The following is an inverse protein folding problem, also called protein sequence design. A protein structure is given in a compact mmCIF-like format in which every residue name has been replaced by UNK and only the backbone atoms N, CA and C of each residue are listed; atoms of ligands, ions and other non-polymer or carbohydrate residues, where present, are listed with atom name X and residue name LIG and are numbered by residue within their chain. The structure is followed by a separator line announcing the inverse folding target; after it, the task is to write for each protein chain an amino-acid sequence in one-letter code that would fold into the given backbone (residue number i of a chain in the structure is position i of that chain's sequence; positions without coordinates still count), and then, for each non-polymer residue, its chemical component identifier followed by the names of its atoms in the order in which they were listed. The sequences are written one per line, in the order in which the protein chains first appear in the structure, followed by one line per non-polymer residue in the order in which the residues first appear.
data_IF_613244144385
#
_entry.id   IF_613244144385
#
_cell.length_a   1.000
_cell.length_b   1.000
_cell.length_c   1.000
_cell.angle_alpha   90.00
_cell.angle_beta   90.00
_cell.angle_gamma   90.00
#
_symmetry.space_group_name_H-M   'P 1'
#
loop_
_entity.id
_entity.type
_entity.pdbx_description
1 polymer ?
#
# COMPACT_ATOMS: atom_id res chain seq x y z
N UNK A 1 38.32 -12.22 10.76
CA UNK A 1 37.59 -13.48 10.75
C UNK A 1 36.23 -12.95 12.01
N UNK A 2 36.64 -12.56 12.72
CA UNK A 2 36.08 -11.96 14.23
C UNK A 2 34.90 -10.94 13.94
N UNK A 3 35.14 -10.03 13.04
CA UNK A 3 34.27 -9.14 12.57
C UNK A 3 33.55 -9.21 11.61
N UNK A 4 33.66 -10.67 10.64
CA UNK A 4 33.00 -11.06 9.87
C UNK A 4 31.67 -11.57 10.74
N UNK A 5 31.73 -13.03 11.97
CA UNK A 5 31.38 -13.23 12.39
C UNK A 5 30.27 -12.08 13.53
N UNK A 6 30.71 -11.36 13.91
CA UNK A 6 29.97 -9.94 14.88
C UNK A 6 29.29 -9.26 13.63
N UNK A 7 29.67 -8.88 12.56
CA UNK A 7 28.79 -8.80 11.66
C UNK A 7 27.57 -9.44 10.98
N UNK A 8 27.76 -10.80 11.15
CA UNK A 8 26.63 -11.93 10.85
C UNK A 8 25.35 -12.27 11.71
N UNK A 9 25.71 -12.06 13.19
CA UNK A 9 25.03 -12.02 14.11
C UNK A 9 24.72 -10.09 13.91
N UNK A 10 24.81 -9.70 14.39
CA UNK A 10 24.42 -8.11 13.81
C UNK A 10 23.09 -7.90 12.92
N UNK A 11 22.89 -8.60 11.12
CA UNK A 11 21.83 -8.35 10.73
C UNK A 11 20.78 -9.39 11.13
N UNK A 12 20.96 -10.64 11.26
CA UNK A 12 20.39 -11.37 11.93
C UNK A 12 19.24 -11.33 12.94
N UNK A 13 19.70 -10.64 14.14
CA UNK A 13 19.52 -9.65 14.81
C UNK A 13 18.20 -8.68 14.39
N UNK A 14 18.85 -8.00 13.82
CA UNK A 14 18.15 -6.56 12.90
C UNK A 14 16.88 -7.16 12.03
N UNK A 15 17.34 -8.32 11.71
CA UNK A 15 16.48 -8.43 10.38
C UNK A 15 14.79 -9.22 11.49
N UNK A 16 15.27 -9.93 12.75
CA UNK A 16 13.86 -10.41 13.31
C UNK A 16 13.07 -9.28 13.96
N UNK A 17 14.60 -8.52 14.37
CA UNK A 17 13.64 -6.64 14.78
C UNK A 17 12.68 -5.97 14.01
N UNK A 18 13.31 -5.52 12.97
CA UNK A 18 12.65 -5.28 11.41
C UNK A 18 11.26 -5.89 11.50
N UNK A 19 11.85 -7.14 11.15
CA UNK A 19 10.30 -8.03 10.46
C UNK A 19 8.76 -7.40 11.70
N UNK A 20 9.14 -7.91 12.90
CA UNK A 20 8.25 -7.65 13.82
C UNK A 20 7.80 -6.14 13.63
N UNK A 21 8.81 -4.93 13.65
CA UNK A 21 8.75 -3.67 13.17
C UNK A 21 8.14 -3.39 12.34
N UNK A 22 8.50 -3.93 11.18
CA UNK A 22 7.53 -3.70 9.70
C UNK A 22 5.87 -4.55 9.59
N UNK A 23 6.09 -5.38 10.25
CA UNK A 23 4.70 -5.85 10.57
C UNK A 23 3.83 -4.79 11.57
N UNK A 24 3.74 -4.47 12.40
CA UNK A 24 3.51 -4.11 13.57
C UNK A 24 2.95 -2.25 12.79
N UNK A 25 3.70 -2.18 12.03
CA UNK A 25 3.90 -0.81 11.17
C UNK A 25 2.92 -1.09 9.99
N UNK A 26 2.70 -2.49 9.64
CA UNK A 26 1.97 -2.58 8.38
C UNK A 26 0.48 -2.85 9.18
N UNK A 27 0.36 -3.32 10.35
CA UNK A 27 -0.65 -3.36 11.22
C UNK A 27 -1.56 -2.02 11.41
N UNK A 28 -0.68 -1.19 12.30
CA UNK A 28 -1.26 0.05 12.35
C UNK A 28 -1.41 1.13 11.23
N UNK A 29 -0.80 0.98 9.85
CA UNK A 29 -1.09 1.78 8.98
C UNK A 29 -2.32 1.35 8.24
N UNK A 30 -3.32 -0.24 8.50
CA UNK A 30 -4.13 -0.60 7.38
C UNK A 30 -5.17 -0.85 8.41
N UNK A 31 -5.12 -0.90 10.16
CA UNK A 31 -6.17 -1.52 11.20
C UNK A 31 -7.23 -0.63 10.93
N UNK A 32 -7.05 0.82 11.03
CA UNK A 32 -7.97 1.58 10.98
C UNK A 32 -8.99 2.32 9.69
N UNK A 33 -8.19 1.52 8.04
CA UNK A 33 -8.78 2.19 7.41
C UNK A 33 -10.06 1.44 7.54
N UNK A 34 -10.55 0.29 7.53
CA UNK A 34 -12.17 -0.22 7.46
C UNK A 34 -13.08 0.61 8.01
N UNK A 35 -12.71 0.83 9.04
CA UNK A 35 -14.10 1.57 10.16
C UNK A 35 -13.34 3.19 10.13
N UNK A 36 -12.93 3.52 9.31
CA UNK A 36 -12.67 5.04 9.36
C UNK A 36 -13.78 5.97 9.37
N UNK A 37 -14.39 5.47 8.67
CA UNK A 37 -15.79 6.05 7.89
C UNK A 37 -16.65 5.95 9.02
N UNK A 38 -16.79 4.77 9.79
CA UNK A 38 -17.94 4.74 10.78
C UNK A 38 -17.10 5.59 12.73
N UNK A 39 -15.96 5.77 12.42
CA UNK A 39 -15.26 6.58 12.97
C UNK A 39 -15.69 8.05 12.81
N UNK A 40 -15.53 8.19 11.72
CA UNK A 40 -16.31 9.84 11.14
C UNK A 40 -17.56 10.00 11.62
N UNK A 41 -18.29 9.44 11.30
CA UNK A 41 -19.30 9.42 11.74
C UNK A 41 -19.91 9.60 13.27
N UNK A 42 -19.56 8.86 13.94
CA UNK A 42 -19.51 8.95 15.60
C UNK A 42 -18.71 10.16 15.90
N UNK A 43 -17.81 11.04 15.55
CA UNK A 43 -17.89 12.29 15.44
C UNK A 43 -18.40 13.45 15.12
N UNK A 44 -19.76 13.27 14.48
CA UNK A 44 -20.71 14.49 14.33
C UNK A 44 -21.84 13.66 13.14
N UNK A 45 -22.55 14.71 12.82
CA UNK A 45 -24.06 13.80 12.14
C UNK A 45 -23.68 15.01 10.70
N UNK A 46 -23.59 14.28 9.80
CA UNK A 46 -23.46 14.17 8.51
C UNK A 46 -24.18 13.35 7.41
N UNK A 47 -24.29 14.25 6.39
CA UNK A 47 -25.24 13.44 5.36
C UNK A 47 -24.33 12.38 4.69
N UNK A 48 -24.99 11.29 4.17
CA UNK A 48 -24.10 10.22 3.23
C UNK A 48 -23.43 10.89 1.99
N UNK A 49 -23.16 12.24 1.50
CA UNK A 49 -21.98 12.80 0.90
C UNK A 49 -21.71 13.25 1.84
N UNK A 50 -21.66 14.08 2.87
CA UNK A 50 -20.65 14.34 3.61
C UNK A 50 -19.36 13.55 4.19
N UNK A 51 -20.10 12.12 4.57
CA UNK A 51 -19.53 11.39 5.06
C UNK A 51 -18.75 10.71 4.53
N UNK A 52 -19.22 10.15 3.39
CA UNK A 52 -18.35 9.88 1.94
C UNK A 52 -17.12 10.92 1.45
N UNK A 53 -17.08 12.49 1.61
CA UNK A 53 -16.76 13.39 1.23
C UNK A 53 -15.39 13.14 1.97
N UNK A 54 -15.59 13.38 3.69
CA UNK A 54 -14.65 13.45 4.52
C UNK A 54 -14.16 11.91 4.78
N UNK A 55 -14.58 11.24 4.29
CA UNK A 55 -14.10 9.71 4.14
C UNK A 55 -12.63 9.56 3.69
N UNK A 56 -13.22 9.45 2.21
CA UNK A 56 -12.22 9.92 0.51
C UNK A 56 -11.03 10.97 1.24
N UNK A 57 -11.38 12.28 1.76
CA UNK A 57 -10.35 13.47 1.75
C UNK A 57 -9.57 12.79 3.07
N UNK A 58 -9.87 12.75 4.15
CA UNK A 58 -8.71 12.29 5.26
C UNK A 58 -7.71 10.72 5.10
N UNK A 59 -8.48 10.11 3.88
CA UNK A 59 -7.83 8.80 3.81
C UNK A 59 -6.67 9.81 2.70
N UNK A 60 -6.92 10.46 1.78
CA UNK A 60 -5.89 10.41 0.82
C UNK A 60 -5.37 11.16 1.25
N UNK A 61 -5.38 12.44 2.18
CA UNK A 61 -4.43 13.18 2.95
C UNK A 61 -3.31 12.84 3.21
N UNK A 62 -3.19 11.34 4.15
CA UNK A 62 -2.25 10.74 4.58
C UNK A 62 -1.48 10.25 3.65
N UNK A 63 -1.82 9.43 2.37
CA UNK A 63 -0.88 9.19 1.19
C UNK A 63 -0.64 10.72 0.07
N UNK A 64 -1.05 11.56 0.42
CA UNK A 64 -0.68 13.26 -0.03
C UNK A 64 0.24 13.56 0.57
N UNK A 65 0.49 13.73 2.19
CA UNK A 65 1.48 14.66 2.69
C UNK A 65 2.76 13.28 2.79
N UNK A 66 2.52 11.79 2.50
CA UNK A 66 3.57 10.55 2.66
C UNK A 66 4.39 10.93 1.14
N UNK A 67 3.71 10.95 -0.02
CA UNK A 67 4.11 11.00 -1.16
C UNK A 67 5.10 12.62 -0.88
N UNK A 68 4.88 13.76 -0.64
CA UNK A 68 5.52 14.93 -0.69
C UNK A 68 7.05 14.49 0.32
N UNK A 69 6.73 14.04 1.77
CA UNK A 69 7.46 14.35 2.46
C UNK A 69 8.93 12.92 2.16
N UNK A 70 7.99 11.58 1.63
CA UNK A 70 9.08 10.48 1.48
C UNK A 70 10.28 10.80 0.66
N UNK A 71 10.53 11.53 -0.57
CA UNK A 71 11.90 12.19 -1.25
C UNK A 71 12.28 13.27 -0.31
N UNK A 72 12.07 14.05 0.87
CA UNK A 72 12.91 15.10 1.99
C UNK A 72 13.24 14.05 2.57
N UNK A 73 12.84 12.60 3.47
CA UNK A 73 12.77 12.00 4.36
C UNK A 73 14.15 10.97 3.85
N UNK A 74 14.02 10.79 2.33
CA UNK A 74 15.16 9.81 1.81
C UNK A 74 16.71 10.60 1.99
N UNK A 75 16.36 11.97 1.51
CA UNK A 75 17.81 13.10 1.51
C UNK A 75 17.97 12.96 2.79
N UNK A 76 17.33 12.81 3.75
CA UNK A 76 17.94 13.12 4.94
C UNK A 76 18.64 11.86 5.45
N UNK A 77 17.68 11.14 5.78
CA UNK A 77 18.45 9.12 5.25
C UNK A 77 19.55 9.05 4.56
N UNK A 78 20.16 9.69 3.93
CA UNK A 78 21.21 9.28 3.19
C UNK A 78 22.11 9.83 4.08
N UNK A 79 22.12 11.41 4.68
CA UNK A 79 23.05 12.02 5.37
C UNK A 79 23.18 11.89 6.73
N UNK A 80 21.96 11.33 7.53
CA UNK A 80 21.61 10.76 8.80
C UNK A 80 21.56 9.43 9.33
N UNK A 81 21.46 8.70 8.27
CA UNK A 81 21.33 7.27 8.20
C UNK A 81 20.26 6.80 8.60
N UNK A 82 19.56 5.56 8.16
CA UNK A 82 18.33 4.90 8.23
C UNK A 82 17.60 4.91 9.64
N UNK A 83 18.35 4.39 9.98
CA UNK A 83 17.91 3.91 11.96
C UNK A 83 17.12 5.56 12.45
N UNK A 84 17.93 6.43 12.53
CA UNK A 84 17.47 8.08 12.81
C UNK A 84 15.57 8.25 12.50
N UNK A 85 16.14 7.93 10.84
CA UNK A 85 14.96 7.64 9.80
C UNK A 85 13.58 7.10 10.22
N UNK A 86 13.90 5.53 11.11
CA UNK A 86 13.20 4.55 11.82
C UNK A 86 12.54 5.35 12.58
N UNK A 87 13.14 6.04 13.71
CA UNK A 87 13.23 6.09 15.35
C UNK A 87 11.95 7.20 14.84
N UNK A 88 12.32 8.71 14.32
CA UNK A 88 11.70 9.71 14.14
C UNK A 88 10.39 8.89 13.63
N UNK A 89 10.01 8.13 12.55
CA UNK A 89 8.83 7.26 12.03
C UNK A 89 8.21 6.54 12.86
N UNK A 90 8.64 5.80 13.95
CA UNK A 90 8.04 4.76 14.58
C UNK A 90 7.46 5.50 15.66
N UNK A 91 7.69 6.92 16.86
CA UNK A 91 7.55 7.79 17.50
C UNK A 91 6.83 8.80 16.84
N UNK A 92 6.85 9.21 15.97
CA UNK A 92 5.40 10.32 15.64
C UNK A 92 4.49 9.19 14.76
N UNK A 93 4.71 8.36 14.66
CA UNK A 93 3.45 7.53 14.03
C UNK A 93 2.77 7.03 15.19
N UNK A 94 3.25 6.77 16.33
CA UNK A 94 2.92 6.43 17.79
C UNK A 94 2.06 7.26 18.22
N UNK A 95 2.46 8.25 18.39
CA UNK A 95 2.20 9.60 19.41
C UNK A 95 0.71 10.07 18.24
N UNK A 96 0.64 10.03 17.06
CA UNK A 96 -0.55 10.87 16.35
C UNK A 96 -0.84 9.80 16.18
N UNK A 97 -1.13 8.53 15.96
CA UNK A 97 -2.08 7.32 16.04
C UNK A 97 -2.72 7.28 17.42
N UNK A 98 -2.30 7.96 18.38
CA UNK A 98 -2.60 7.64 19.74
C UNK A 98 -3.32 8.91 20.36
N UNK A 99 -3.03 10.16 19.74
CA UNK A 99 -4.06 11.24 19.85
C UNK A 99 -5.48 11.35 18.73
N UNK A 100 -5.19 9.85 17.79
CA UNK A 100 -6.78 10.31 16.91
C UNK A 100 -7.54 9.93 17.61
N UNK A 101 -7.01 8.83 19.03
CA UNK A 101 -7.71 8.35 19.90
C UNK A 101 -8.98 9.24 20.44
N UNK A 102 -8.44 10.55 20.69
CA UNK A 102 -8.85 11.61 21.57
C UNK A 102 -9.50 12.66 20.79
N UNK A 103 -9.67 12.54 19.48
CA UNK A 103 -10.41 13.41 18.52
C UNK A 103 -11.84 13.74 18.90
N UNK A 104 -12.19 15.00 18.69
CA UNK A 104 -13.68 15.42 18.95
C UNK A 104 -14.20 15.91 17.60
N UNK A 105 -13.65 16.24 16.78
CA UNK A 105 -14.18 16.70 15.22
C UNK A 105 -13.72 15.97 14.01
N UNK A 106 -13.65 16.10 12.95
CA UNK A 106 -13.38 15.65 11.94
C UNK A 106 -12.11 16.41 11.60
N UNK A 107 -12.14 17.68 11.40
CA UNK A 107 -11.00 18.48 11.22
C UNK A 107 -9.87 17.85 11.96
N UNK A 108 -9.77 17.89 13.35
CA UNK A 108 -8.54 17.50 14.30
C UNK A 108 -8.22 15.91 13.49
N UNK A 109 -9.04 15.11 13.07
CA UNK A 109 -8.65 13.91 12.59
C UNK A 109 -7.79 14.28 11.12
N UNK A 110 -8.25 14.86 10.06
CA UNK A 110 -7.98 15.41 8.76
C UNK A 110 -6.06 15.53 9.33
N UNK A 111 -6.07 16.83 9.98
CA UNK A 111 -4.68 17.50 10.69
C UNK A 111 -3.71 16.07 10.70
N UNK A 112 -4.42 15.68 11.55
CA UNK A 112 -3.23 14.14 12.47
C UNK A 112 -2.94 12.80 11.30
N UNK A 113 -4.11 12.86 10.50
CA UNK A 113 -3.81 11.96 9.41
C UNK A 113 -2.55 12.66 8.19
N UNK A 114 -3.25 14.12 8.27
CA UNK A 114 -1.79 14.72 7.63
C UNK A 114 -0.30 14.76 8.05
N UNK A 115 -0.21 14.75 9.42
CA UNK A 115 0.89 14.69 9.82
C UNK A 115 1.32 13.20 10.16
N UNK A 116 0.28 12.15 10.02
CA UNK A 116 0.62 10.54 9.93
C UNK A 116 1.55 10.27 8.82
N UNK A 117 0.66 10.99 7.34
CA UNK A 117 1.61 10.43 6.14
C UNK A 117 2.86 11.46 6.02
N UNK A 118 3.53 12.54 6.70
CA UNK A 118 4.21 13.26 6.73
C UNK A 118 5.25 12.64 7.75
N UNK A 119 5.02 11.67 8.54
CA UNK A 119 5.85 11.16 10.00
C UNK A 119 6.30 9.54 9.18
N UNK A 120 5.57 8.92 8.23
CA UNK A 120 5.01 7.90 7.50
C UNK A 120 7.17 7.18 6.93
N UNK A 121 7.23 6.29 6.84
CA UNK A 121 8.50 5.58 6.29
C UNK A 121 9.36 4.47 7.28
N UNK A 122 9.12 4.01 8.17
CA UNK A 122 9.32 2.83 9.07
C UNK A 122 9.71 1.82 8.08
N UNK A 123 8.48 1.08 7.44
CA UNK A 123 9.00 0.35 6.50
C UNK A 123 9.99 0.09 5.34
N UNK A 124 10.29 1.57 4.34
CA UNK A 124 11.02 2.05 3.61
C UNK A 124 12.45 1.89 4.39
N UNK A 125 12.35 2.65 5.10
CA UNK A 125 13.72 2.78 6.30
C UNK A 125 14.60 1.73 6.72
N UNK A 126 13.06 0.79 7.13
CA UNK A 126 14.04 -0.93 7.24
C UNK A 126 14.42 -1.56 6.19
N UNK A 127 13.73 -1.73 4.70
CA UNK A 127 13.99 -2.44 4.00
C UNK A 127 15.35 -1.74 3.57
N UNK A 128 15.65 -0.68 3.60
CA UNK A 128 16.71 0.11 2.82
C UNK A 128 18.41 -0.29 3.97
N UNK A 129 17.64 0.12 5.51
CA UNK A 129 18.83 -0.68 5.97
C UNK A 129 19.61 -2.25 5.50
N UNK A 130 18.27 -3.20 6.03
CA UNK A 130 18.91 -4.27 5.46
C UNK A 130 19.37 -4.61 4.01
N UNK A 131 19.07 -3.89 3.47
CA UNK A 131 19.71 -3.96 1.60
C UNK A 131 20.88 -3.51 1.96
N UNK A 132 21.75 -2.42 3.22
CA UNK A 132 22.81 -2.03 3.15
C UNK A 132 23.91 -3.64 4.09
N UNK A 133 23.11 -3.62 5.56
CA UNK A 133 23.80 -4.47 5.74
C UNK A 133 23.80 -5.95 6.16
N UNK A 134 22.59 -6.72 5.03
CA UNK A 134 22.87 -7.94 4.64
C UNK A 134 24.11 -8.36 3.56
N UNK A 135 24.70 -9.51 3.64
CA UNK A 135 25.27 -10.47 2.32
C UNK A 135 24.73 -10.41 1.11
N UNK A 136 25.30 -9.92 0.23
CA UNK A 136 24.65 -10.26 -0.96
C UNK A 136 23.95 -11.56 -1.84
N UNK A 137 24.50 -12.78 -0.85
CA UNK A 137 24.07 -13.86 -0.85
C UNK A 137 23.08 -14.06 -0.26
N UNK A 138 22.54 -13.64 0.00
CA UNK A 138 21.52 -13.28 1.72
C UNK A 138 19.95 -12.43 1.47
N UNK A 139 21.00 -11.45 0.73
CA UNK A 139 19.95 -10.27 0.57
C UNK A 139 18.55 -10.41 0.03
N UNK A 140 18.47 -11.38 -1.07
CA UNK A 140 17.15 -12.34 -1.48
C UNK A 140 15.89 -12.66 -0.27
N UNK A 141 17.08 -13.61 0.36
CA UNK A 141 16.18 -13.84 1.75
C UNK A 141 15.91 -13.16 2.64
N UNK A 142 16.77 -11.98 3.14
CA UNK A 142 16.42 -11.09 3.98
C UNK A 142 15.00 -9.82 3.85
N UNK A 143 15.83 -9.21 2.56
CA UNK A 143 14.58 -8.40 1.50
C UNK A 143 13.33 -8.93 1.83
N UNK A 144 12.95 -10.18 1.17
CA UNK A 144 12.42 -10.86 1.42
C UNK A 144 11.31 -11.64 2.44
N UNK A 145 11.97 -12.11 3.52
CA UNK A 145 11.32 -11.86 4.69
C UNK A 145 10.35 -10.65 5.37
N UNK A 146 11.40 -9.82 4.98
CA UNK A 146 11.41 -8.21 5.35
C UNK A 146 9.24 -7.82 4.63
N UNK A 147 9.70 -7.94 3.67
CA UNK A 147 8.25 -7.45 2.80
C UNK A 147 7.14 -8.65 2.95
N UNK A 148 7.12 -10.01 3.14
CA UNK A 148 6.34 -10.87 3.54
C UNK A 148 5.77 -10.29 5.07
N UNK A 149 6.46 -9.95 6.04
CA UNK A 149 5.93 -9.79 7.54
C UNK A 149 5.01 -8.47 7.24
N UNK A 150 5.79 -7.37 6.30
CA UNK A 150 5.63 -5.91 5.93
C UNK A 150 3.99 -6.33 5.04
N UNK A 151 3.68 -7.18 4.48
CA UNK A 151 2.64 -7.54 3.64
C UNK A 151 1.64 -8.31 4.54
N UNK A 152 2.34 -9.17 5.18
CA UNK A 152 1.00 -9.73 5.86
C UNK A 152 0.47 -8.68 7.52
N UNK A 153 0.72 -7.93 7.75
CA UNK A 153 0.79 -6.78 8.99
C UNK A 153 -0.48 -6.00 8.08
N UNK A 154 -0.03 -5.45 6.46
CA UNK A 154 -0.89 -4.74 6.12
C UNK A 154 -2.20 -5.45 5.80
N UNK A 155 -2.13 -6.57 5.77
CA UNK A 155 -3.23 -7.70 5.18
C UNK A 155 -4.24 -8.03 6.43
N UNK A 156 -3.80 -8.58 7.30
CA UNK A 156 -4.41 -8.88 8.82
C UNK A 156 -5.31 -7.55 9.52
N UNK A 157 -4.16 -6.49 9.25
CA UNK A 157 -4.41 -5.36 9.96
C UNK A 157 -6.01 -4.85 10.02
N UNK A 158 -7.00 -4.97 8.73
CA UNK A 158 -8.08 -4.61 9.06
C UNK A 158 -8.87 -5.73 9.75
N UNK A 159 -8.56 -6.83 9.39
CA UNK A 159 -9.33 -7.74 10.76
C UNK A 159 -9.09 -7.99 11.84
N UNK A 160 -8.22 -7.57 12.31
CA UNK A 160 -7.09 -7.23 13.63
C UNK A 160 -8.40 -6.17 13.71
N UNK A 161 -8.20 -4.76 13.52
CA UNK A 161 -8.86 -3.72 13.69
C UNK A 161 -9.99 -3.42 13.84
N UNK A 162 -10.78 -4.33 13.22
CA UNK A 162 -12.15 -4.89 12.90
C UNK A 162 -12.90 -5.62 13.55
N UNK A 163 -11.82 -6.56 14.90
CA UNK A 163 -12.21 -7.32 15.90
C UNK A 163 -11.85 -6.50 17.36
N UNK A 164 -10.84 -5.62 17.41
CA UNK A 164 -10.63 -4.96 18.58
C UNK A 164 -11.50 -3.67 18.60
N UNK A 165 -12.05 -3.10 17.48
CA UNK A 165 -12.88 -1.99 17.70
C UNK A 165 -14.36 -2.47 17.94
N UNK A 166 -14.55 -3.67 17.91
CA UNK A 166 -16.13 -4.01 18.44
C UNK A 166 -15.79 -4.42 19.47
N UNK A 167 -14.47 -5.25 20.43
CA UNK A 167 -14.58 -4.79 21.70
C UNK A 167 -14.03 -3.61 22.72
N UNK A 168 -13.48 -3.05 22.06
CA UNK A 168 -12.95 -1.86 23.22
C UNK A 168 -13.28 -0.35 22.02
N UNK A 169 -13.84 -0.30 21.50
CA UNK A 169 -14.44 0.83 20.64
C UNK A 169 -13.66 1.44 19.33
N UNK A 170 -13.46 2.54 18.67
CA UNK A 170 -12.96 2.89 17.85
C UNK A 170 -11.48 3.48 18.33
N UNK A 171 -12.00 4.50 19.31
CA UNK A 171 -11.01 5.33 20.28
C UNK A 171 -9.69 4.29 21.19
N UNK A 172 -10.65 3.64 21.65
CA UNK A 172 -9.30 2.61 22.35
C UNK A 172 -8.81 1.79 21.65
N UNK A 173 -8.73 1.40 20.23
CA UNK A 173 -8.48 0.87 19.06
C UNK A 173 -7.21 2.07 18.54
N UNK A 174 -6.78 3.25 18.67
CA UNK A 174 -6.45 4.25 17.89
C UNK A 174 -5.21 4.09 18.95
N UNK A 175 -5.84 4.30 20.09
CA UNK A 175 -5.08 4.47 21.29
C UNK A 175 -3.80 2.99 21.64
N UNK A 176 -4.65 2.18 21.67
CA UNK A 176 -3.63 0.79 21.41
C UNK A 176 -2.90 0.59 20.50
N UNK A 177 -3.32 0.83 19.40
CA UNK A 177 -2.47 1.66 17.86
C UNK A 177 -1.39 2.15 17.80
N UNK A 178 -1.36 2.91 18.62
CA UNK A 178 -0.72 4.22 19.29
C UNK A 178 1.13 3.75 20.10
N UNK A 179 -0.20 2.83 20.84
CA UNK A 179 1.29 2.00 21.94
C UNK A 179 2.02 0.95 21.32
N UNK A 180 1.17 0.30 20.62
CA UNK A 180 1.83 -0.53 19.93
C UNK A 180 2.93 0.17 19.05
N UNK A 181 2.89 1.49 18.39
CA UNK A 181 3.51 2.08 17.51
C UNK A 181 5.07 2.47 18.69
N UNK A 182 4.73 3.21 19.39
CA UNK A 182 5.65 3.22 20.56
C UNK A 182 6.38 2.41 21.16
N UNK A 183 5.76 1.49 20.88
CA UNK A 183 6.42 -0.17 21.48
C UNK A 183 7.77 -0.70 20.44
N UNK A 184 7.22 -0.25 19.41
CA UNK A 184 8.12 -0.74 18.08
C UNK A 184 9.44 0.57 17.62
N UNK A 185 8.95 1.85 18.40
CA UNK A 185 9.96 2.33 18.54
C UNK A 185 11.25 2.13 19.65
N UNK A 186 10.83 1.97 20.62
CA UNK A 186 11.79 1.08 22.17
C UNK A 186 12.59 0.50 21.14
N UNK A 187 11.96 -0.62 20.74
CA UNK A 187 12.38 -1.51 20.34
C UNK A 187 13.73 -1.23 19.21
N UNK A 188 12.96 -0.40 18.16
CA UNK A 188 14.34 -0.14 17.27
C UNK A 188 15.33 1.07 17.96
N UNK A 189 14.57 1.80 18.80
CA UNK A 189 16.16 2.58 19.47
C UNK A 189 16.88 1.60 20.52
N UNK A 190 16.81 0.73 20.96
CA UNK A 190 17.42 -0.11 22.25
C UNK A 190 18.61 -1.38 21.42
N UNK A 191 17.43 -1.71 20.42
CA UNK A 191 17.96 -3.00 19.26
C UNK A 191 18.69 -2.81 18.54
N UNK A 192 18.08 -2.16 17.41
CA UNK A 192 18.92 -2.00 16.22
C UNK A 192 20.11 -1.04 16.50
N UNK A 193 20.98 -1.57 15.21
CA UNK A 193 22.20 -0.63 15.58
C UNK A 193 22.57 -0.55 13.77
N UNK A 194 23.43 0.62 13.38
CA UNK A 194 23.22 0.85 12.26
C UNK A 194 24.87 1.58 12.30
N UNK A 195 25.88 0.98 11.71
CA UNK A 195 27.42 1.16 11.05
C UNK A 195 26.80 2.38 9.47
N UNK A 196 27.09 4.03 10.58
CA UNK A 196 26.68 4.43 8.74
C UNK A 196 27.69 5.24 8.69
N UNK A 197 28.02 5.45 6.92
CA UNK A 197 28.97 6.68 6.42
C UNK A 197 28.15 7.01 5.66
N UNK A 198 28.53 7.91 5.88
CA UNK A 198 27.44 9.22 5.02
C UNK A 198 28.38 9.42 3.86
N UNK A 199 27.23 9.58 2.53
CA UNK A 199 27.64 8.99 1.25
C UNK A 199 27.80 10.85 1.35
N UNK A 200 29.10 11.11 0.05
CA UNK A 200 29.42 12.32 -0.35
C UNK A 200 28.69 12.66 -1.29
N UNK A 201 28.61 14.30 -1.16
CA UNK A 201 27.84 14.99 -2.14
C UNK A 201 27.95 14.48 -4.00
N UNK A 202 29.05 13.97 -4.12
CA UNK A 202 29.55 13.88 -5.59
C UNK A 202 28.89 12.40 -6.03
N UNK A 203 28.54 11.63 -5.32
CA UNK A 203 27.52 10.30 -5.35
C UNK A 203 26.38 10.80 -5.49
N UNK A 204 25.96 11.76 -5.09
CA UNK A 204 24.29 11.92 -4.76
C UNK A 204 24.18 12.67 -5.93
N UNK A 205 24.89 13.31 -7.32
CA UNK A 205 24.79 14.65 -7.99
C UNK A 205 25.21 13.76 -9.41
N UNK A 206 25.41 11.87 -9.03
CA UNK A 206 25.22 11.59 -10.92
C UNK A 206 24.01 11.25 -11.49
N UNK A 207 23.93 11.80 -12.61
CA UNK A 207 22.59 11.00 -13.54
C UNK A 207 21.45 11.53 -13.57
N UNK A 208 21.45 13.12 -14.43
CA UNK A 208 20.08 13.72 -14.98
C UNK A 208 19.67 12.77 -16.16
N UNK A 209 19.18 11.78 -16.42
CA UNK A 209 18.81 11.20 -17.37
C UNK A 209 17.79 12.08 -18.07
N UNK A 210 17.21 12.29 -19.99
CA UNK A 210 16.06 12.55 -20.32
C UNK A 210 15.05 11.36 -20.42
N UNK A 211 14.07 10.91 -20.02
CA UNK A 211 12.91 10.12 -20.53
C UNK A 211 12.71 9.75 -21.87
N UNK A 212 13.63 10.77 -22.55
CA UNK A 212 13.06 10.52 -23.93
C UNK A 212 14.21 9.55 -25.07
N UNK A 213 15.64 9.80 -24.29
CA UNK A 213 16.68 8.71 -24.13
C UNK A 213 16.36 6.89 -23.62
N UNK A 214 15.39 6.35 -23.53
CA UNK A 214 15.15 5.26 -22.76
C UNK A 214 14.50 4.39 -24.18
N UNK A 215 15.19 3.32 -24.34
CA UNK A 215 14.54 2.38 -25.28
C UNK A 215 12.62 1.95 -25.13
N UNK A 216 11.76 2.09 -26.11
CA UNK A 216 11.03 1.55 -25.84
C UNK A 216 10.08 2.40 -24.37
N UNK A 217 10.11 3.55 -24.23
CA UNK A 217 9.68 4.53 -23.69
C UNK A 217 8.09 4.17 -23.45
N UNK A 218 7.45 3.71 -24.39
CA UNK A 218 5.98 3.65 -24.28
C UNK A 218 5.76 2.25 -23.92
N UNK A 219 6.22 1.94 -23.60
CA UNK A 219 6.01 0.42 -22.70
C UNK A 219 6.17 1.10 -21.37
N UNK A 220 7.20 1.67 -21.24
CA UNK A 220 7.30 1.86 -19.85
C UNK A 220 6.37 3.13 -19.04
N UNK A 221 5.93 3.76 -20.12
CA UNK A 221 5.07 4.95 -19.77
C UNK A 221 3.65 3.82 -19.50
N UNK A 222 3.11 3.42 -20.57
CA UNK A 222 1.85 1.44 -20.16
C UNK A 222 2.02 1.58 -19.04
N UNK A 223 3.25 0.96 -18.47
CA UNK A 223 3.44 0.24 -17.41
C UNK A 223 3.69 1.34 -16.21
N UNK A 224 3.67 2.46 -16.02
CA UNK A 224 3.68 3.80 -15.44
C UNK A 224 1.95 4.00 -14.85
N UNK A 225 1.54 4.06 -15.81
CA UNK A 225 0.16 4.57 -16.31
C UNK A 225 -0.92 3.20 -15.53
N UNK A 226 -0.52 1.86 -15.61
CA UNK A 226 -1.18 0.63 -15.07
C UNK A 226 -0.89 1.11 -13.80
N UNK A 227 0.42 0.60 -13.27
CA UNK A 227 0.51 0.99 -11.85
C UNK A 227 -0.41 2.37 -11.15
N UNK A 228 -0.43 3.34 -11.66
CA UNK A 228 -1.56 4.00 -11.54
C UNK A 228 -2.72 3.64 -11.38
N UNK A 229 -3.52 2.80 -12.42
CA UNK A 229 -4.97 2.85 -12.58
C UNK A 229 -5.49 1.33 -11.74
N UNK A 230 -4.13 0.77 -11.50
CA UNK A 230 -4.27 -0.22 -10.39
C UNK A 230 -4.61 0.22 -8.92
N UNK A 231 -3.61 1.21 -8.89
CA UNK A 231 -3.68 1.89 -7.14
C UNK A 231 -4.99 2.82 -7.59
N UNK A 232 -5.75 3.65 -8.26
CA UNK A 232 -6.66 4.75 -8.42
C UNK A 232 -7.94 3.63 -8.10
N UNK A 233 -8.24 2.34 -8.79
CA UNK A 233 -9.08 1.49 -9.09
C UNK A 233 -9.47 0.84 -7.26
N UNK A 234 -8.19 0.30 -6.99
CA UNK A 234 -8.58 -0.40 -5.49
C UNK A 234 -8.92 1.09 -4.45
N UNK A 235 -7.80 2.01 -4.87
CA UNK A 235 -8.54 2.53 -3.15
C UNK A 235 -9.75 3.69 -3.54
N UNK A 236 -10.39 3.69 -4.65
CA UNK A 236 -11.86 4.49 -5.06
C UNK A 236 -12.86 3.56 -3.67
N UNK A 237 -12.31 2.45 -3.64
CA UNK A 237 -13.48 1.64 -2.95
C UNK A 237 -13.19 1.65 -1.77
N UNK A 238 -12.10 2.40 -0.95
CA UNK A 238 -11.62 2.14 0.17
C UNK A 238 -12.66 2.86 1.61
N UNK A 239 -12.74 4.28 0.90
CA UNK A 239 -13.65 4.60 1.70
C UNK A 239 -14.91 4.03 1.69
N UNK A 240 -15.67 3.87 1.01
CA UNK A 240 -17.04 3.42 1.15
C UNK A 240 -17.12 2.66 1.49
N UNK A 241 -16.19 1.37 1.64
CA UNK A 241 -16.45 0.17 1.87
C UNK A 241 -17.47 -0.66 2.98
N UNK A 242 -16.77 -0.02 4.44
CA UNK A 242 -17.69 -0.08 5.49
C UNK A 242 -18.72 0.07 5.76
N UNK A 243 -19.20 1.52 4.61
CA UNK A 243 -20.86 2.26 4.72
C UNK A 243 -21.63 1.09 3.64
N UNK A 244 -20.79 0.54 2.50
CA UNK A 244 -21.61 -0.61 1.92
C UNK A 244 -21.27 -1.95 2.26
N UNK A 245 -21.07 -2.04 3.22
CA UNK A 245 -20.69 -3.66 4.36
C UNK A 245 -21.89 -2.92 5.31
N UNK A 246 -22.39 -1.89 5.86
CA UNK A 246 -23.45 -1.60 6.73
C UNK A 246 -24.78 -1.55 6.04
N UNK A 247 -24.58 -1.27 4.79
CA UNK A 247 -25.68 -0.68 3.36
C UNK A 247 -26.70 -2.74 3.79
N UNK A 248 -25.85 -3.78 2.73
CA UNK A 248 -26.00 -4.73 3.00
C UNK A 248 -26.02 -5.82 4.51
N UNK A 249 -25.96 -5.03 5.26
CA UNK A 249 -25.90 -5.65 6.75
C UNK A 249 -27.35 -6.10 7.14
N UNK A 250 -27.94 -7.04 7.49
CA UNK A 250 -29.36 -7.17 7.95
C UNK A 250 -29.62 -7.21 9.77
N UNK A 251 -28.04 -6.77 10.39
CA UNK A 251 -27.87 -7.07 11.57
C UNK A 251 -27.10 -5.96 11.87
N UNK A 252 -26.58 -5.13 12.79
CA UNK A 252 -26.16 -4.14 12.88
C UNK A 252 -24.58 -4.07 13.91
N UNK A 253 -25.00 -5.67 14.82
CA UNK A 253 -24.07 -5.77 16.09
C UNK A 253 -22.21 -6.12 15.37
N UNK A 254 -22.61 -6.47 14.34
CA UNK A 254 -21.03 -6.99 13.09
C UNK A 254 -20.33 -6.34 12.15
N UNK A 255 -20.56 -4.82 11.82
CA UNK A 255 -20.55 -4.13 10.65
C UNK A 255 -18.77 -4.06 10.81
N UNK A 256 -18.42 -3.74 11.70
CA UNK A 256 -16.92 -3.71 11.88
C UNK A 256 -15.85 -4.75 11.54
N UNK A 257 -16.41 -6.09 12.02
CA UNK A 257 -15.49 -7.12 11.97
C UNK A 257 -15.82 -7.62 10.27
N UNK A 258 -17.26 -7.21 9.76
CA UNK A 258 -17.62 -7.86 8.33
C UNK A 258 -16.64 -6.92 7.57
N UNK A 259 -16.37 -5.81 8.08
CA UNK A 259 -15.70 -4.77 6.87
C UNK A 259 -14.36 -4.79 7.14
N UNK A 260 -13.97 -4.83 8.15
CA UNK A 260 -12.26 -5.94 8.25
C UNK A 260 -12.51 -6.94 7.87
N UNK A 261 -13.07 -8.02 7.92
CA UNK A 261 -12.75 -9.17 6.57
C UNK A 261 -12.79 -8.83 5.54
N UNK A 262 -13.91 -7.73 4.79
CA UNK A 262 -14.31 -7.42 3.49
C UNK A 262 -13.17 -7.21 2.78
N UNK A 263 -12.42 -6.18 3.53
CA UNK A 263 -11.28 -5.29 3.18
C UNK A 263 -10.28 -6.53 3.21
N UNK A 264 -9.57 -7.22 4.00
CA UNK A 264 -8.73 -8.14 4.19
C UNK A 264 -8.92 -9.52 2.83
N UNK A 265 -9.87 -9.62 2.75
CA UNK A 265 -10.20 -10.43 1.73
C UNK A 265 -9.00 -11.41 0.71
N UNK A 266 -9.30 -9.45 0.34
CA UNK A 266 -8.13 -9.96 -1.29
C UNK A 266 -7.05 -10.33 -0.76
N UNK A 267 -6.29 -9.74 0.19
CA UNK A 267 -4.82 -9.65 0.39
C UNK A 267 -4.56 -11.10 1.04
N UNK A 268 -5.76 -11.99 1.54
CA UNK A 268 -5.54 -13.09 1.93
C UNK A 268 -5.17 -14.06 0.79
N UNK A 269 -5.90 -13.79 -0.43
CA UNK A 269 -5.66 -14.48 -1.23
C UNK A 269 -4.55 -14.44 -2.13
N UNK A 270 -4.19 -13.40 -2.28
CA UNK A 270 -3.20 -12.68 -2.61
C UNK A 270 -1.48 -13.14 -2.72
N UNK A 271 -1.68 -13.63 -0.99
CA UNK A 271 -0.75 -14.71 -0.45
C UNK A 271 -0.54 -15.66 -1.12
N UNK A 272 -1.39 -16.67 -1.55
CA UNK A 272 -0.82 -17.87 -2.02
C UNK A 272 -0.97 -17.73 -3.67
N UNK A 273 -2.22 -16.77 -4.01
CA UNK A 273 -1.99 -16.45 -5.61
C UNK A 273 -0.84 -15.94 -6.36
N UNK A 274 -0.33 -15.23 -5.77
CA UNK A 274 0.97 -14.04 -6.45
C UNK A 274 2.48 -15.22 -6.64
N UNK A 275 2.57 -15.96 -5.77
CA UNK A 275 3.22 -17.07 -6.57
C UNK A 275 3.10 -17.88 -7.38
N UNK A 276 1.93 -18.25 -7.33
CA UNK A 276 1.17 -19.07 -9.12
C UNK A 276 1.35 -18.22 -10.15
N UNK A 277 0.97 -17.16 -9.73
CA UNK A 277 0.81 -15.98 -11.09
C UNK A 277 2.33 -15.84 -11.75
N UNK A 278 3.46 -15.49 -10.67
CA UNK A 278 4.68 -15.37 -10.80
C UNK A 278 5.72 -16.35 -11.86
N UNK A 279 4.65 -17.86 -11.69
CA UNK A 279 5.29 -18.55 -12.62
C UNK A 279 4.73 -18.78 -14.00
N UNK A 280 3.38 -18.59 -13.75
CA UNK A 280 2.32 -18.31 -15.29
C UNK A 280 2.88 -17.80 -15.65
N UNK A 281 3.56 -16.42 -15.50
CA UNK A 281 3.74 -15.19 -16.18
C UNK A 281 5.39 -15.86 -16.44
N UNK A 282 6.27 -16.64 -16.19
CA UNK A 282 7.24 -16.71 -16.45
C UNK A 282 7.25 -18.10 -17.93
N UNK A 283 5.86 -19.03 -17.51
CA UNK A 283 5.65 -20.04 -18.44
C UNK A 283 4.94 -19.45 -20.09
N UNK A 284 4.05 -18.59 -19.89
CA UNK A 284 2.89 -17.79 -20.74
C UNK A 284 3.32 -16.78 -21.29
N UNK A 285 4.15 -15.49 -20.72
CA UNK A 285 4.78 -14.33 -20.46
C UNK A 285 4.26 -13.11 -19.66
N UNK A 286 4.95 -12.65 -19.39
CA UNK A 286 3.79 -11.32 -18.08
C UNK A 286 2.67 -11.17 -18.85
N UNK A 287 2.62 -10.54 -20.09
CA UNK A 287 1.97 -9.54 -20.58
C UNK A 287 0.79 -10.55 -20.86
N UNK A 288 0.85 -11.18 -20.50
CA UNK A 288 -0.59 -12.27 -20.67
C UNK A 288 -1.39 -12.59 -19.31
N UNK A 289 -0.44 -12.55 -18.42
CA UNK A 289 -0.89 -12.48 -17.33
C UNK A 289 -1.51 -11.03 -16.78
N UNK A 290 -0.63 -10.34 -17.02
CA UNK A 290 -0.96 -8.93 -16.88
C UNK A 290 -3.26 -8.59 -17.53
N UNK A 291 -2.79 -8.51 -19.26
CA UNK A 291 -4.22 -9.05 -19.59
C UNK A 291 -5.38 -9.52 -19.19
N UNK A 292 -5.15 -10.78 -18.78
CA UNK A 292 -6.19 -11.44 -18.24
C UNK A 292 -6.67 -10.88 -16.88
N UNK A 293 -5.71 -10.71 -15.97
CA UNK A 293 -5.38 -10.21 -14.51
C UNK A 293 -6.76 -8.69 -15.17
N UNK A 294 -6.60 -8.05 -15.99
CA UNK A 294 -6.87 -6.85 -15.89
C UNK A 294 -8.42 -7.13 -16.71
N UNK A 295 -8.37 -8.32 -17.23
CA UNK A 295 -9.90 -8.22 -17.78
C UNK A 295 -10.91 -9.06 -16.75
N UNK A 296 -9.90 -10.20 -15.83
CA UNK A 296 -10.87 -10.61 -14.55
C UNK A 296 -11.18 -9.37 -13.75
N UNK A 297 -10.41 -8.50 -13.04
CA UNK A 297 -10.41 -7.54 -12.59
C UNK A 297 -11.99 -6.84 -12.90
N UNK A 298 -11.86 -6.25 -14.15
CA UNK A 298 -13.29 -5.49 -15.12
C UNK A 298 -14.76 -6.12 -14.56
N UNK A 299 -13.92 -7.21 -15.18
CA UNK A 299 -15.64 -8.42 -14.69
C UNK A 299 -15.91 -8.26 -13.05
N UNK A 300 -14.90 -8.73 -12.04
CA UNK A 300 -15.37 -8.69 -10.99
C UNK A 300 -15.69 -7.20 -10.26
N UNK A 301 -15.00 -6.52 -10.56
CA UNK A 301 -15.54 -4.78 -10.08
C UNK A 301 -17.13 -4.59 -10.80
N UNK A 302 -17.46 -5.18 -12.15
CA UNK A 302 -18.71 -4.91 -12.62
C UNK A 302 -19.42 -6.11 -12.06
N UNK A 303 -19.16 -7.31 -11.56
CA UNK A 303 -20.39 -7.96 -10.50
C UNK A 303 -20.19 -7.70 -8.99
N UNK A 304 -19.30 -6.64 -8.40
CA UNK A 304 -19.37 -6.40 -7.18
C UNK A 304 -20.15 -4.78 -7.10
N UNK A 305 -20.33 -4.43 -8.28
CA UNK A 305 -21.65 -3.11 -8.26
C UNK A 305 -23.44 -4.12 -8.12
N UNK A 306 -23.25 -5.33 -8.56
CA UNK A 306 -24.92 -6.04 -8.10
C UNK A 306 -24.80 -6.78 -7.01
N UNK A 307 -23.93 -6.90 -6.03
CA UNK A 307 -23.95 -7.57 -4.87
C UNK A 307 -24.85 -7.06 -4.06
N UNK A 308 -26.30 -8.32 -3.51
CA UNK A 308 -27.17 -8.10 -2.57
C UNK A 308 -26.97 -8.14 -0.54
N UNK A 309 -25.67 -9.06 -0.73
CA UNK A 309 -25.55 -9.98 0.34
C UNK A 309 -23.95 -9.66 0.76
N UNK A 310 -23.74 -9.81 2.18
CA UNK A 310 -22.42 -9.41 2.46
C UNK A 310 -21.10 -10.73 1.85
N UNK A 311 -22.17 -11.92 2.19
CA UNK A 311 -21.22 -13.39 1.17
C UNK A 311 -20.64 -13.02 -0.20
N UNK A 312 -21.91 -12.41 -1.05
CA UNK A 312 -21.65 -12.28 -2.25
C UNK A 312 -20.10 -11.66 -1.92
N UNK A 313 -20.12 -9.91 -2.06
CA UNK A 313 -19.32 -9.30 -1.32
C UNK A 313 -18.32 -9.95 -1.07
N UNK A 314 -18.15 -10.56 0.34
CA UNK A 314 -16.72 -11.27 0.67
C UNK A 314 -16.43 -12.14 -0.77
N UNK A 315 -17.34 -13.12 -1.50
CA UNK A 315 -16.95 -13.88 -2.20
C UNK A 315 -16.16 -13.16 -3.38
N UNK A 316 -16.66 -12.26 -4.00
CA UNK A 316 -16.42 -11.56 -5.09
C UNK A 316 -14.56 -10.14 -4.99
N UNK A 317 -14.79 -10.07 -3.40
CA UNK A 317 -13.66 -9.55 -3.13
C UNK A 317 -12.47 -10.43 -2.58
N UNK A 318 -12.38 -11.31 -2.58
CA UNK A 318 -11.56 -13.12 -2.37
C UNK A 318 -11.15 -12.73 -4.05
N UNK A 319 -11.89 -12.97 -4.93
CA UNK A 319 -11.65 -13.02 -6.32
C UNK A 319 -10.80 -12.15 -6.89
N UNK A 320 -11.00 -10.98 -6.22
CA UNK A 320 -10.26 -9.50 -6.39
C UNK A 320 -8.63 -9.59 -6.29
N UNK A 321 -8.81 -10.43 -5.09
CA UNK A 321 -7.50 -10.60 -4.39
C UNK A 321 -6.35 -11.74 -5.88
N UNK A 322 -7.35 -12.57 -6.54
CA UNK A 322 -6.78 -13.01 -7.64
C UNK A 322 -6.36 -12.66 -8.39
N UNK A 323 -7.48 -11.64 -9.03
CA UNK A 323 -6.85 -10.79 -10.18
C UNK A 323 -5.61 -9.32 -9.56
N UNK A 324 -5.28 -9.16 -8.34
CA UNK A 324 -4.05 -8.02 -8.09
C UNK A 324 -3.26 -8.94 -7.63
N UNK A 325 -2.92 -10.47 -7.43
CA UNK A 325 -1.98 -11.35 -7.56
C UNK A 325 -1.18 -11.12 -8.82
N UNK A 326 -2.16 -10.97 -9.95
CA UNK A 326 -1.43 -11.21 -11.42
C UNK A 326 -1.16 -9.51 -11.83
N UNK A 327 -1.68 -8.56 -11.10
CA UNK A 327 -1.63 -7.31 -11.95
C UNK A 327 -0.36 -6.81 -11.34
N UNK A 328 0.01 -6.51 -9.85
CA UNK A 328 1.15 -6.13 -9.56
C UNK A 328 2.25 -6.17 -9.86
N UNK A 329 2.85 -7.68 -9.86
CA UNK A 329 3.99 -7.95 -10.22
C UNK A 329 4.12 -8.06 -11.03
N UNK A 330 2.99 -8.67 -12.59
CA UNK A 330 3.43 -8.32 -14.04
C UNK A 330 3.45 -7.08 -14.54
N UNK A 331 3.28 -5.74 -13.86
CA UNK A 331 3.86 -4.72 -14.56
C UNK A 331 4.61 -4.59 -14.23
N UNK A 332 5.02 -4.92 -12.85
CA UNK A 332 7.17 -4.44 -12.20
C UNK A 332 7.40 -5.58 -13.05
N UNK A 333 7.32 -6.31 -13.35
CA UNK A 333 8.49 -7.36 -14.25
C UNK A 333 8.54 -6.72 -15.74
N UNK A 334 7.34 -6.22 -16.05
CA UNK A 334 7.42 -5.59 -17.80
C UNK A 334 8.03 -4.67 -17.36
N UNK A 335 8.18 -3.76 -16.43
CA UNK A 335 8.86 -2.34 -16.50
C UNK A 335 10.14 -2.78 -16.22
N UNK A 336 10.60 -3.52 -15.40
CA UNK A 336 12.08 -3.93 -15.19
C UNK A 336 12.64 -4.44 -16.26
N UNK A 337 12.07 -5.49 -17.22
CA UNK A 337 12.59 -5.96 -18.38
C UNK A 337 13.08 -4.98 -19.15
N UNK A 338 11.85 -4.06 -19.68
CA UNK A 338 12.17 -3.06 -20.80
C UNK A 338 13.11 -1.52 -20.17
N UNK A 339 13.09 -1.47 -19.10
CA UNK A 339 14.28 -0.61 -18.20
C UNK A 339 15.49 -0.97 -18.13
N UNK A 340 16.41 -0.13 -18.71
CA UNK A 340 17.58 -0.19 -19.05
C UNK A 340 18.59 -0.59 -17.22
N UNK A 341 19.20 -0.91 -17.62
CA UNK A 341 19.79 -1.08 -16.44
C UNK A 341 20.65 -0.01 -15.08
N UNK A 342 21.27 0.96 -16.38
CA UNK A 342 21.84 2.33 -15.66
C UNK A 342 20.56 3.04 -15.34
N UNK A 343 19.20 3.03 -15.30
CA UNK A 343 17.78 3.87 -15.35
C UNK A 343 16.81 2.95 -14.38
N UNK A 344 17.10 1.61 -14.05
CA UNK A 344 15.95 1.02 -13.45
C UNK A 344 15.36 1.86 -12.19
N UNK A 345 16.69 1.42 -11.36
CA UNK A 345 16.47 2.94 -10.18
C UNK A 345 14.99 3.88 -10.19
N UNK A 346 15.54 4.68 -10.91
CA UNK A 346 14.76 5.77 -11.42
C UNK A 346 13.42 5.29 -11.73
N UNK A 347 13.40 4.45 -12.86
CA UNK A 347 12.25 3.83 -13.50
C UNK A 347 11.14 3.47 -12.22
N UNK A 348 11.86 2.65 -11.38
CA UNK A 348 10.79 1.81 -9.93
C UNK A 348 10.40 3.31 -9.54
N UNK A 349 11.49 4.29 -9.12
CA UNK A 349 10.56 5.45 -8.47
C UNK A 349 9.68 6.11 -9.13
N UNK A 350 9.48 6.36 -10.53
CA UNK A 350 8.55 6.74 -10.99
C UNK A 350 7.51 6.05 -11.11
N UNK A 351 7.42 4.49 -11.28
CA UNK A 351 6.35 3.44 -10.76
C UNK A 351 5.77 3.72 -9.33
N UNK A 352 6.65 4.13 -8.25
CA UNK A 352 6.33 4.63 -7.11
C UNK A 352 5.26 5.58 -6.77
N UNK A 353 5.34 6.50 -7.72
CA UNK A 353 5.07 7.85 -7.59
C UNK A 353 3.58 7.60 -8.09
N UNK A 354 3.66 6.91 -9.52
CA UNK A 354 2.51 7.06 -10.05
C UNK A 354 1.58 6.53 -9.04
N UNK A 355 1.46 5.06 -8.62
CA UNK A 355 1.05 4.50 -7.32
C UNK A 355 0.67 5.49 -6.01
N UNK A 356 1.53 6.14 -5.95
CA UNK A 356 1.53 7.24 -4.57
C UNK A 356 -0.27 8.38 -5.18
N UNK A 357 0.23 8.76 -6.46
CA UNK A 357 -0.67 9.49 -7.59
C UNK A 357 -2.37 8.71 -7.21
N UNK A 358 -2.04 7.45 -7.72
CA UNK A 358 -3.34 6.73 -7.48
C UNK A 358 -4.53 6.60 -6.21
N UNK A 359 -2.78 6.20 -5.22
CA UNK A 359 -3.62 6.01 -3.82
C UNK A 359 -4.11 7.87 -3.11
N UNK A 360 -3.87 8.74 -3.89
CA UNK A 360 -4.78 9.81 -3.33
C UNK A 360 -5.55 9.97 -4.15
N UNK A 361 -5.65 9.94 -5.41
CA UNK A 361 -6.99 10.12 -6.32
C UNK A 361 -7.75 9.22 -6.05
N UNK A 362 -7.94 7.77 -6.13
CA UNK A 362 -8.68 6.61 -5.73
C UNK A 362 -9.39 7.20 -4.53
N UNK A 363 -8.95 7.31 -3.41
CA UNK A 363 -10.70 8.00 -2.39
C UNK A 363 -11.08 9.09 -2.72
N UNK A 364 -10.78 9.94 -3.40
CA UNK A 364 -11.25 11.06 -3.72
C UNK A 364 -12.25 10.74 -4.85
N UNK A 365 -12.02 10.41 -6.13
CA UNK A 365 -12.47 9.99 -6.82
C UNK A 365 -13.83 8.81 -5.84
N UNK A 366 -13.68 8.07 -5.97
CA UNK A 366 -14.43 7.57 -5.11
C UNK A 366 -15.35 7.45 -4.39
N UNK A 367 -15.37 8.83 -3.46
CA UNK A 367 -16.12 9.24 -2.34
C UNK A 367 -16.95 10.49 -2.85
N UNK A 368 -16.63 11.03 -4.00
CA UNK A 368 -17.09 12.07 -5.34
C UNK A 368 -18.19 10.98 -5.50
N UNK A 369 -17.94 10.25 -6.33
CA UNK A 369 -19.43 9.72 -7.08
C UNK A 369 -20.24 8.63 -5.64
N UNK A 370 -19.48 7.92 -4.39
CA UNK A 370 -20.47 7.83 -3.60
C UNK A 370 -21.51 8.90 -3.14
N UNK A 371 -21.05 10.03 -3.02
CA UNK A 371 -21.73 11.46 -2.74
C UNK A 371 -22.74 11.91 -3.57
N UNK A 372 -22.45 11.57 -4.56
CA UNK A 372 -23.53 11.96 -5.69
C UNK A 372 -24.69 11.14 -6.24
N UNK A 373 -23.85 10.17 -6.15
CA UNK A 373 -24.68 8.63 -6.37
C UNK A 373 -24.97 7.91 -5.29
N UNK A 374 -24.94 6.33 -6.02
CA UNK A 374 -24.60 5.21 -5.02
C UNK A 374 -23.72 4.31 -4.43
N UNK A 375 -22.94 3.57 -3.66
CA UNK A 375 -22.19 3.24 -3.25
C UNK A 375 -21.99 2.30 -4.19
N UNK A 376 -22.66 1.96 -5.19
CA UNK A 376 -22.49 0.72 -6.25
C UNK A 376 -21.96 1.29 -7.18
N UNK A 377 -21.85 2.52 -7.44
CA UNK A 377 -21.44 3.35 -9.02
C UNK A 377 -20.15 3.43 -8.68
N UNK A 378 -19.85 3.06 -7.42
CA UNK A 378 -17.87 3.39 -7.35
C UNK A 378 -16.87 2.06 -7.85
N UNK A 379 -17.83 0.92 -7.72
CA UNK A 379 -17.47 0.10 -8.57
C UNK A 379 -17.40 -0.06 -10.04
N UNK A 380 -18.26 0.18 -10.37
CA UNK A 380 -18.23 0.66 -11.95
C UNK A 380 -17.26 2.34 -12.21
N UNK A 381 -16.77 2.76 -11.43
CA UNK A 381 -15.37 3.97 -11.83
C UNK A 381 -14.18 2.98 -11.61
N UNK A 382 -14.59 1.71 -10.86
CA UNK A 382 -13.00 1.22 -10.49
C UNK A 382 -13.07 0.37 -12.19
N UNK A 383 -14.24 -0.06 -12.33
CA UNK A 383 -14.12 -0.80 -13.95
C UNK A 383 -14.07 -0.01 -14.88
N UNK A 384 -14.40 1.26 -15.10
CA UNK A 384 -14.00 2.88 -16.11
C UNK A 384 -12.98 2.42 -15.84
N UNK A 385 -12.23 2.72 -14.92
CA UNK A 385 -10.23 2.64 -14.74
C UNK A 385 -9.87 1.51 -15.35
N UNK A 386 -10.54 0.39 -15.12
CA UNK A 386 -9.65 -0.81 -15.65
C UNK A 386 -9.58 -1.12 -17.11
N UNK A 387 -11.27 -0.42 -17.48
CA UNK A 387 -11.31 -0.29 -18.94
C UNK A 387 -9.77 0.50 -20.04
N UNK A 388 -10.17 1.70 -18.96
CA UNK A 388 -9.26 2.31 -19.99
C UNK A 388 -7.67 1.86 -19.73
N UNK A 389 -7.26 1.11 -18.96
CA UNK A 389 -6.23 0.87 -19.12
C UNK A 389 -6.29 -0.83 -19.68
N UNK A 390 -6.83 -1.21 -20.25
CA UNK A 390 -7.35 -2.10 -21.00
C UNK A 390 -7.22 -2.11 -22.45
N UNK A 391 -7.41 -0.66 -22.22
CA UNK A 391 -7.25 0.45 -23.95
C UNK A 391 -6.23 0.66 -24.37
N UNK A 392 -5.16 1.31 -23.25
CA UNK A 392 -3.98 1.61 -23.32
C UNK A 392 -3.01 0.26 -23.51
N UNK A 393 -2.98 -0.29 -22.45
CA UNK A 393 -3.02 -1.46 -22.69
C UNK A 393 -2.62 -2.40 -24.30
N UNK A 394 -3.94 -2.67 -24.29
CA UNK A 394 -4.25 -2.89 -25.91
C UNK A 394 -3.24 -2.14 -27.34
N UNK A 395 -3.36 -0.98 -26.83
CA UNK A 395 -2.32 0.28 -28.02
C UNK A 395 -1.01 -0.43 -28.11
N UNK A 396 -0.44 -0.78 -26.63
CA UNK A 396 1.12 -1.15 -27.01
C UNK A 396 1.18 -2.65 -27.09
N UNK A 397 0.00 -3.26 -27.24
CA UNK A 397 0.27 -5.23 -27.42
C UNK A 397 1.09 -5.30 -28.42
N UNK A 398 0.99 -4.87 -29.47
CA UNK A 398 1.56 -5.23 -30.75
C UNK A 398 2.84 -5.09 -30.36
N UNK A 399 3.83 -4.21 -29.96
CA UNK A 399 5.02 -3.92 -29.35
C UNK A 399 5.45 -4.94 -28.63
N UNK A 400 4.49 -5.31 -27.30
CA UNK A 400 4.75 -6.15 -26.54
C UNK A 400 4.68 -7.84 -26.85
N UNK A 401 4.11 -7.95 -27.96
CA UNK A 401 4.24 -9.53 -28.62
C UNK A 401 5.28 -9.47 -29.70
N UNK A 402 5.76 -8.67 -29.87
CA UNK A 402 7.13 -8.61 -31.41
C UNK A 402 8.30 -9.15 -31.14
N UNK A 403 8.64 -8.95 -29.48
CA UNK A 403 9.64 -9.35 -28.54
C UNK A 403 10.12 -10.78 -28.06
N UNK A 404 8.90 -11.30 -28.66
CA UNK A 404 8.86 -13.32 -28.02
C UNK A 404 9.61 -14.13 -28.60
N UNK A 405 10.11 -13.87 -30.40
CA UNK A 405 10.91 -14.06 -31.43
C UNK A 405 12.30 -13.97 -31.87
N UNK A 406 13.02 -12.96 -30.69
CA UNK A 406 14.49 -12.47 -30.60
C UNK A 406 14.60 -12.94 -29.19
#
# INVERSE_FOLDING_TARGET
MFENLRQKELWQRNLYILSFGTFMTGVGASLVIPFLPLYIESLGHYSKAELSFHSGLIIASTYLTSAIASPLWGKLADRKGRRPMMLRASLGMGIIIFLMGFVTNVWQLLILRLLLGAFSGYISNSTALMAIIVPKDKAGKALGTLSAWSTAGMLLGPLIGGVLAVHTGYRMTFSITGVIMLLVFLLTWFYIKEEFTPKTKAEMTKNKVRLAEIPNIKIVIAMLVTMLVIQLSDKAITPILSLYVRELAKHPDNITVLAGLVASAPGLIMIFAAPFFGRLGDAIGQYRVLFYGLLLAFVLYILLAFTNAIWQLLLLRLLVGISDAALEPSAQIIMAKYAPEEYKGRIFSYGQSMRSVGAVGGPIAGSAVAGYFDYRYVFFLAAFFIILNLINFGANYKVLKTERTK
#
